data_IF_547417441598
#
_entry.id   IF_547417441598
#
_cell.length_a   1.000
_cell.length_b   1.000
_cell.length_c   1.000
_cell.angle_alpha   90.00
_cell.angle_beta   90.00
_cell.angle_gamma   90.00
#
_symmetry.space_group_name_H-M   'P 1'
#
loop_
_entity.id
_entity.type
_entity.pdbx_description
1 polymer ?
#
# COMPACT_ATOMS: atom_id res chain seq x y z
N UNK A 1 -24.73 -17.81 -26.36
CA UNK A 1 -23.94 -17.48 -25.35
C UNK A 1 -22.70 -18.08 -26.32
N UNK A 2 -21.46 -17.39 -26.58
CA UNK A 2 -20.09 -17.59 -27.27
C UNK A 2 -19.55 -18.56 -26.24
N UNK A 3 -18.52 -19.58 -26.74
CA UNK A 3 -17.53 -20.52 -26.42
C UNK A 3 -16.39 -19.38 -24.92
N UNK A 4 -16.76 -19.55 -24.00
CA UNK A 4 -15.95 -18.83 -23.10
C UNK A 4 -14.03 -18.92 -23.40
N UNK A 5 -13.83 -19.65 -24.45
CA UNK A 5 -12.22 -20.24 -24.84
C UNK A 5 -11.65 -18.29 -25.22
N UNK A 6 -10.39 -18.10 -24.60
CA UNK A 6 -9.78 -16.94 -24.95
C UNK A 6 -9.97 -16.37 -26.30
N UNK A 7 -10.11 -17.32 -27.51
CA UNK A 7 -10.23 -16.53 -28.98
C UNK A 7 -11.51 -15.82 -28.78
N UNK A 8 -12.49 -16.19 -27.69
CA UNK A 8 -13.75 -15.27 -28.01
C UNK A 8 -13.41 -14.30 -26.75
N UNK A 9 -12.38 -13.51 -26.31
CA UNK A 9 -12.23 -12.75 -25.27
C UNK A 9 -11.71 -11.23 -25.73
N UNK A 10 -12.74 -10.54 -25.68
CA UNK A 10 -12.78 -8.73 -26.25
C UNK A 10 -11.90 -8.38 -24.48
N UNK A 11 -11.82 -7.47 -25.21
CA UNK A 11 -10.88 -6.43 -24.18
C UNK A 11 -11.69 -5.51 -24.03
N UNK A 12 -12.41 -5.37 -22.53
CA UNK A 12 -13.51 -4.49 -21.75
C UNK A 12 -12.49 -3.25 -21.85
N UNK A 13 -11.37 -2.94 -20.71
CA UNK A 13 -10.55 -2.14 -20.40
C UNK A 13 -9.07 -2.38 -20.41
N UNK A 14 -8.40 -1.45 -20.77
CA UNK A 14 -7.14 -1.33 -20.72
C UNK A 14 -6.73 -0.04 -19.81
N UNK A 15 -6.14 -0.57 -18.69
CA UNK A 15 -5.65 0.62 -18.05
C UNK A 15 -4.48 1.35 -18.12
N UNK A 16 -4.22 2.96 -17.93
CA UNK A 16 -3.02 3.42 -18.11
C UNK A 16 -1.68 2.52 -17.70
N UNK A 17 -0.63 3.25 -18.85
CA UNK A 17 0.64 2.46 -18.28
C UNK A 17 0.97 2.43 -16.10
N UNK A 18 0.63 3.05 -15.80
CA UNK A 18 1.08 3.94 -14.28
C UNK A 18 -0.08 3.12 -13.68
N UNK A 19 -1.46 2.71 -13.99
CA UNK A 19 -2.29 1.98 -13.31
C UNK A 19 -2.35 0.84 -13.19
N UNK A 20 -2.04 0.21 -11.74
CA UNK A 20 -2.38 -1.48 -11.42
C UNK A 20 -3.31 -1.49 -10.75
N UNK A 21 -4.29 -2.34 -11.47
CA UNK A 21 -5.45 -3.07 -10.73
C UNK A 21 -5.48 -3.61 -9.86
N UNK A 22 -6.10 -4.04 -8.76
CA UNK A 22 -5.95 -5.11 -7.69
C UNK A 22 -6.67 -5.74 -7.39
N UNK A 23 -7.87 -5.13 -7.51
CA UNK A 23 -9.16 -6.14 -7.64
C UNK A 23 -10.01 -5.68 -8.46
N UNK A 24 -11.34 -6.91 -8.34
CA UNK A 24 -12.59 -6.08 -9.39
C UNK A 24 -14.05 -6.98 -8.70
N UNK A 25 -14.96 -6.23 -8.89
CA UNK A 25 -15.87 -6.41 -8.34
C UNK A 25 -16.90 -6.69 -9.67
N UNK A 26 -18.34 -6.67 -9.11
CA UNK A 26 -19.39 -6.63 -10.50
C UNK A 26 -20.48 -6.09 -9.42
N UNK A 27 -20.99 -4.80 -9.55
CA UNK A 27 -22.24 -3.86 -8.99
C UNK A 27 -23.24 -3.56 -9.68
N UNK A 28 -24.76 -4.50 -9.87
CA UNK A 28 -25.48 -4.04 -10.78
C UNK A 28 -24.92 -4.67 -12.41
N UNK A 29 -25.31 -3.64 -13.03
CA UNK A 29 -24.58 -3.24 -14.43
C UNK A 29 -23.26 -2.74 -14.10
N UNK A 30 -22.38 -2.96 -13.33
CA UNK A 30 -21.13 -2.24 -13.25
C UNK A 30 -20.24 -3.18 -13.17
N UNK A 31 -18.72 -2.95 -13.85
CA UNK A 31 -17.85 -3.64 -13.04
C UNK A 31 -16.81 -2.26 -12.40
N UNK A 32 -16.69 -2.39 -10.85
CA UNK A 32 -15.74 -1.60 -10.70
C UNK A 32 -14.48 -2.18 -10.31
N UNK A 33 -13.79 -1.42 -10.51
CA UNK A 33 -11.96 -1.86 -10.53
C UNK A 33 -11.22 -1.18 -9.07
N UNK A 34 -10.50 -1.91 -8.33
CA UNK A 34 -9.75 -1.77 -7.85
C UNK A 34 -8.34 -0.97 -8.35
N UNK A 35 -8.07 0.23 -8.05
CA UNK A 35 -6.67 0.44 -8.81
C UNK A 35 -5.57 1.33 -7.68
N UNK A 36 -4.58 1.22 -8.00
CA UNK A 36 -3.66 1.84 -7.72
C UNK A 36 -2.64 2.51 -8.58
N UNK A 37 -2.11 3.89 -8.68
CA UNK A 37 -0.87 4.38 -9.11
C UNK A 37 -0.02 3.85 -8.62
N UNK A 38 1.40 4.18 -9.42
CA UNK A 38 2.59 3.85 -8.97
C UNK A 38 3.08 4.64 -8.29
N UNK A 39 2.39 5.62 -7.31
CA UNK A 39 2.92 6.65 -6.14
C UNK A 39 1.69 5.98 -5.14
N UNK A 40 1.14 4.74 -5.54
CA UNK A 40 0.33 4.13 -4.44
C UNK A 40 -1.00 4.69 -3.87
N UNK A 41 -1.29 5.48 -4.33
CA UNK A 41 -2.46 6.21 -4.63
C UNK A 41 -3.54 5.16 -5.08
N UNK A 42 -4.87 5.10 -4.37
CA UNK A 42 -6.25 4.16 -4.58
C UNK A 42 -6.92 5.15 -5.21
N UNK A 43 -7.89 4.59 -6.21
CA UNK A 43 -9.12 4.75 -6.98
C UNK A 43 -9.72 3.70 -7.62
N UNK A 44 -10.93 3.88 -7.67
CA UNK A 44 -12.16 3.02 -8.73
C UNK A 44 -12.51 3.46 -10.04
N UNK A 45 -12.41 2.65 -10.96
CA UNK A 45 -12.29 2.84 -12.46
C UNK A 45 -13.69 1.93 -11.94
N UNK A 46 -14.92 2.79 -12.85
CA UNK A 46 -16.23 1.54 -12.85
C UNK A 46 -16.42 2.06 -14.73
N UNK A 47 -17.01 0.87 -14.71
CA UNK A 47 -16.94 0.26 -16.40
C UNK A 47 -18.51 -0.07 -16.59
N UNK A 48 -19.97 0.80 -17.02
CA UNK A 48 -20.67 0.35 -16.93
C UNK A 48 -20.67 -0.66 -18.26
N UNK A 49 -21.31 -1.70 -18.21
CA UNK A 49 -21.69 -3.16 -18.71
C UNK A 49 -22.67 -2.97 -19.73
N UNK A 50 -23.47 -1.78 -20.10
CA UNK A 50 -24.10 -1.77 -20.64
C UNK A 50 -23.30 -1.08 -21.84
N UNK A 51 -22.86 -0.25 -21.49
CA UNK A 51 -21.75 0.92 -22.46
C UNK A 51 -20.75 1.00 -22.10
N UNK A 52 -19.64 0.28 -22.54
CA UNK A 52 -18.41 -0.19 -21.68
C UNK A 52 -17.44 0.72 -22.28
N UNK A 53 -17.74 1.43 -23.29
CA UNK A 53 -16.65 2.26 -23.80
C UNK A 53 -16.51 3.84 -22.72
N UNK A 54 -17.49 4.07 -22.20
CA UNK A 54 -17.46 5.68 -21.01
C UNK A 54 -17.14 5.12 -19.44
N UNK A 55 -15.81 4.35 -19.60
CA UNK A 55 -15.94 4.41 -18.02
C UNK A 55 -15.30 5.70 -17.52
N UNK A 56 -15.18 5.55 -16.09
CA UNK A 56 -15.06 6.83 -15.16
C UNK A 56 -14.89 6.86 -13.68
N UNK A 57 -13.59 7.66 -13.48
CA UNK A 57 -12.31 7.52 -12.17
C UNK A 57 -13.10 8.02 -10.96
N UNK A 58 -13.41 7.54 -10.04
CA UNK A 58 -13.28 8.34 -8.70
C UNK A 58 -12.19 8.05 -7.86
N UNK A 59 -11.24 9.30 -7.63
CA UNK A 59 -10.40 8.88 -7.12
C UNK A 59 -10.74 8.99 -4.94
N UNK A 60 -9.74 8.26 -4.78
CA UNK A 60 -10.04 7.71 -3.56
C UNK A 60 -9.37 8.62 -2.53
N UNK A 61 -9.50 8.85 -1.21
CA UNK A 61 -8.67 9.85 -0.12
C UNK A 61 -7.37 9.45 -0.18
N UNK A 62 -6.34 10.77 -0.59
CA UNK A 62 -4.96 10.27 -0.36
C UNK A 62 -4.34 10.02 0.50
N UNK A 63 -4.99 9.80 2.14
CA UNK A 63 -4.69 9.39 3.36
C UNK A 63 -5.03 7.26 3.26
N UNK A 64 -5.72 7.21 2.03
CA UNK A 64 -6.37 5.92 2.34
C UNK A 64 -4.57 5.22 1.73
N UNK A 65 -4.41 4.16 2.49
CA UNK A 65 -2.82 3.49 2.18
C UNK A 65 -3.48 1.59 2.39
N UNK A 66 -4.84 1.22 2.89
CA UNK A 66 -5.15 -0.31 2.73
C UNK A 66 -6.47 0.16 2.03
N UNK A 67 -7.28 -0.87 1.35
CA UNK A 67 -8.55 -0.94 0.70
C UNK A 67 -9.30 -2.59 1.29
N UNK A 68 -10.24 -2.85 1.81
CA UNK A 68 -11.38 -4.10 1.85
C UNK A 68 -12.54 -3.71 1.19
N UNK A 69 -13.17 -4.66 0.70
CA UNK A 69 -14.23 -4.55 -0.45
C UNK A 69 -15.30 -5.59 0.49
N UNK A 70 -15.91 -4.69 0.68
CA UNK A 70 -17.08 -5.84 1.89
C UNK A 70 -18.03 -6.33 0.00
N UNK A 71 -17.61 -7.80 0.20
CA UNK A 71 -17.89 -8.48 -0.84
C UNK A 71 -19.37 -8.50 0.05
N UNK A 72 -20.66 -8.20 -0.67
CA UNK A 72 -22.04 -8.70 -0.66
C UNK A 72 -21.87 -9.84 -0.64
N UNK A 73 -22.49 -10.72 0.30
CA UNK A 73 -23.39 -11.97 0.64
C UNK A 73 -24.20 -12.22 -1.02
N UNK A 74 -24.12 -13.39 -1.51
CA UNK A 74 -24.87 -13.88 -2.65
C UNK A 74 -26.43 -13.97 -2.45
N UNK A 75 -26.75 -13.40 -1.33
CA UNK A 75 -28.41 -13.03 -1.67
C UNK A 75 -28.66 -11.16 -1.41
N UNK A 76 -27.62 -10.33 -1.15
CA UNK A 76 -27.90 -9.28 -1.32
C UNK A 76 -27.49 -8.37 -2.55
N UNK A 77 -28.20 -8.12 -3.31
CA UNK A 77 -28.46 -7.89 -4.35
C UNK A 77 -28.69 -5.75 -4.13
N UNK A 78 -27.49 -5.98 -3.60
CA UNK A 78 -26.95 -4.31 -3.29
C UNK A 78 -26.43 -3.04 -4.95
N UNK A 79 -27.53 -2.27 -5.40
CA UNK A 79 -26.99 -1.46 -6.10
C UNK A 79 -25.87 -0.65 -5.82
N UNK A 80 -24.81 -0.78 -4.75
CA UNK A 80 -23.61 -0.10 -3.99
C UNK A 80 -22.67 -0.72 -3.67
N UNK A 81 -21.14 -0.31 -3.85
CA UNK A 81 -20.27 -0.60 -3.76
C UNK A 81 -19.62 -0.51 -2.54
N UNK A 82 -20.09 -1.17 -1.34
CA UNK A 82 -19.62 -1.35 -0.24
C UNK A 82 -17.99 -1.55 0.31
N UNK A 83 -17.26 -0.85 0.83
CA UNK A 83 -15.68 -0.77 1.12
C UNK A 83 -15.43 0.27 2.57
N UNK A 84 -14.40 -0.36 2.79
CA UNK A 84 -13.61 0.41 3.96
C UNK A 84 -11.89 0.75 3.36
N UNK A 85 -11.82 2.28 4.23
CA UNK A 85 -10.26 3.01 3.49
C UNK A 85 -9.64 2.65 5.05
N UNK A 86 -8.73 2.45 5.13
CA UNK A 86 -7.89 2.90 6.42
C UNK A 86 -6.25 2.90 6.10
N UNK A 87 -5.59 3.46 7.10
CA UNK A 87 -4.13 3.67 6.94
C UNK A 87 -3.38 3.15 8.07
N UNK A 88 -1.67 3.08 8.64
CA UNK A 88 -1.47 2.86 9.82
C UNK A 88 -2.15 3.57 11.10
N UNK A 89 -2.30 4.54 10.26
CA UNK A 89 -2.43 5.70 11.56
C UNK A 89 -4.33 6.37 11.53
N UNK A 90 -5.14 5.95 10.47
CA UNK A 90 -6.55 5.94 10.66
C UNK A 90 -6.72 4.96 10.73
N UNK A 91 -8.08 4.36 11.70
CA UNK A 91 -9.16 3.42 11.46
C UNK A 91 -9.89 3.74 10.16
N UNK A 92 -10.17 1.98 10.23
CA UNK A 92 -10.98 2.19 8.82
C UNK A 92 -12.74 2.63 8.51
N UNK A 93 -12.59 3.23 8.00
CA UNK A 93 -13.58 4.00 7.63
C UNK A 93 -14.80 3.62 6.43
N UNK A 94 -15.79 3.51 6.93
CA UNK A 94 -17.00 3.11 5.40
C UNK A 94 -17.07 3.66 4.45
N UNK A 95 -17.08 3.25 2.89
CA UNK A 95 -17.72 3.97 2.07
C UNK A 95 -18.90 3.53 1.32
N UNK A 96 -19.34 4.03 0.59
CA UNK A 96 -20.84 3.36 -0.26
C UNK A 96 -20.42 4.49 -1.51
N UNK A 97 -19.83 3.42 -2.06
CA UNK A 97 -20.24 4.01 -4.02
C UNK A 97 -21.66 3.27 -4.71
N UNK A 98 -22.07 4.44 -5.46
CA UNK A 98 -23.26 4.44 -6.31
C UNK A 98 -22.81 4.28 -7.44
N UNK A 99 -22.75 3.20 -8.12
CA UNK A 99 -21.83 3.20 -9.62
C UNK A 99 -22.75 4.03 -10.92
N UNK A 100 -23.91 4.36 -10.66
CA UNK A 100 -24.81 4.54 -11.84
C UNK A 100 -25.17 6.02 -11.42
N UNK A 101 -24.85 6.54 -10.17
CA UNK A 101 -24.83 8.50 -9.77
C UNK A 101 -23.53 8.76 -10.47
N UNK A 102 -22.27 7.70 -9.89
CA UNK A 102 -20.90 8.09 -9.27
C UNK A 102 -20.46 9.41 -8.65
N UNK A 103 -21.69 8.47 -7.61
CA UNK A 103 -21.58 9.08 -6.09
C UNK A 103 -20.85 8.36 -5.31
N UNK A 104 -19.69 9.01 -4.42
CA UNK A 104 -18.72 8.51 -3.28
C UNK A 104 -19.29 9.15 -2.26
N UNK A 105 -20.55 8.41 -0.98
CA UNK A 105 -20.56 8.54 0.41
C UNK A 105 -19.41 8.07 1.17
N UNK A 106 -18.68 8.90 2.31
CA UNK A 106 -18.42 8.01 3.26
C UNK A 106 -19.24 8.01 4.41
N UNK A 107 -18.95 6.94 5.18
CA UNK A 107 -20.29 6.48 6.01
C UNK A 107 -19.22 7.24 7.41
N UNK A 108 -19.86 8.35 7.66
CA UNK A 108 -19.52 9.36 8.40
C UNK A 108 -20.85 10.12 8.88
N UNK A 109 -21.87 9.43 9.95
CA UNK A 109 -22.54 10.11 11.17
C UNK A 109 -22.46 11.16 11.70
N UNK A 110 -21.23 11.60 11.53
CA UNK A 110 -20.65 12.52 12.40
C UNK A 110 -19.46 13.74 11.90
N UNK A 111 -19.73 14.74 11.21
CA UNK A 111 -18.65 15.49 10.76
C UNK A 111 -17.61 16.06 11.99
N UNK A 112 -17.30 14.78 12.66
CA UNK A 112 -16.60 14.72 14.11
C UNK A 112 -15.98 13.64 14.32
N UNK A 113 -15.08 13.50 13.12
CA UNK A 113 -13.27 13.25 13.38
C UNK A 113 -13.34 14.61 13.34
N UNK A 114 -12.39 15.32 13.96
CA UNK A 114 -12.00 16.83 14.24
C UNK A 114 -11.27 16.98 13.23
N UNK A 115 -11.18 18.38 12.43
CA UNK A 115 -10.38 18.81 11.86
C UNK A 115 -9.20 18.60 12.81
N UNK A 116 -9.07 17.71 13.37
CA UNK A 116 -7.48 17.25 13.87
C UNK A 116 -6.33 17.75 13.14
N UNK A 117 -5.46 18.83 13.26
CA UNK A 117 -4.51 18.76 12.65
C UNK A 117 -3.84 17.44 12.71
N UNK A 118 -3.48 16.93 11.20
CA UNK A 118 -3.44 15.27 11.37
C UNK A 118 -1.93 15.82 12.21
N UNK A 119 -2.00 14.96 13.50
CA UNK A 119 -1.18 14.38 14.35
C UNK A 119 -0.02 13.50 13.90
N UNK A 120 -0.30 13.17 12.81
CA UNK A 120 1.13 12.39 12.13
C UNK A 120 0.75 13.11 11.02
N UNK A 121 2.24 12.86 10.30
CA UNK A 121 2.62 13.50 9.05
C UNK A 121 2.78 12.30 8.12
N UNK A 122 2.47 12.05 6.87
CA UNK A 122 3.11 11.08 5.70
C UNK A 122 3.47 11.69 5.04
N UNK A 123 4.94 11.29 4.77
CA UNK A 123 6.10 11.42 3.83
C UNK A 123 6.24 10.35 2.88
N UNK A 124 6.14 10.53 1.44
CA UNK A 124 6.41 9.49 0.48
C UNK A 124 7.39 9.94 0.04
N UNK A 125 8.91 8.50 -0.05
CA UNK A 125 9.90 8.81 -0.83
C UNK A 125 10.07 8.21 -1.93
N UNK A 126 11.08 8.34 -2.66
CA UNK A 126 11.95 7.24 -3.50
C UNK A 126 13.29 7.13 -3.95
N UNK A 127 13.15 5.94 -2.84
CA UNK A 127 14.75 5.54 -2.57
C UNK A 127 15.91 5.26 -3.75
N UNK A 128 16.82 5.15 -4.57
CA UNK A 128 17.41 4.91 -5.18
C UNK A 128 18.04 3.30 -4.77
N UNK A 129 17.51 2.32 -5.30
CA UNK A 129 18.76 0.99 -5.07
C UNK A 129 19.82 0.68 -5.91
N UNK A 130 20.74 -0.34 -5.54
CA UNK A 130 22.11 -0.40 -6.17
C UNK A 130 22.09 -0.19 -7.75
N UNK A 131 21.13 -0.99 -8.45
CA UNK A 131 20.92 -1.05 -9.87
C UNK A 131 19.99 0.68 -10.56
N UNK A 132 19.56 1.44 -9.93
CA UNK A 132 18.94 2.51 -10.16
C UNK A 132 17.58 2.42 -10.04
N UNK A 133 17.07 1.15 -9.58
CA UNK A 133 16.04 1.44 -9.13
C UNK A 133 15.63 2.18 -8.19
N UNK A 134 14.14 3.32 -8.17
CA UNK A 134 13.37 4.40 -7.22
C UNK A 134 12.62 3.28 -6.51
N UNK A 135 12.94 2.93 -5.02
CA UNK A 135 12.18 2.01 -4.29
C UNK A 135 11.30 2.92 -3.60
N UNK A 136 9.82 2.49 -3.65
CA UNK A 136 9.00 3.75 -2.84
C UNK A 136 9.18 3.14 -1.42
N UNK A 137 8.99 4.72 -0.28
CA UNK A 137 8.68 4.12 1.08
C UNK A 137 7.84 5.24 1.54
N UNK A 138 7.05 4.84 2.63
CA UNK A 138 5.92 5.29 3.60
C UNK A 138 6.65 5.83 4.57
N UNK A 139 6.67 6.75 4.59
CA UNK A 139 6.86 7.42 6.11
C UNK A 139 5.79 7.82 7.21
N UNK A 140 5.51 7.24 8.27
CA UNK A 140 4.41 8.05 9.28
C UNK A 140 5.35 8.45 10.46
N UNK A 141 5.18 9.79 11.00
CA UNK A 141 5.61 10.45 12.07
C UNK A 141 5.27 11.67 12.90
N UNK A 142 4.98 11.73 14.24
CA UNK A 142 4.61 12.63 14.68
C UNK A 142 5.67 14.34 14.63
N UNK A 143 6.69 14.24 14.69
CA UNK A 143 7.39 15.40 14.74
C UNK A 143 8.20 15.62 13.09
N UNK A 144 8.49 16.88 13.04
CA UNK A 144 9.15 17.28 11.57
C UNK A 144 10.54 16.60 11.19
N UNK A 145 10.79 16.36 10.09
CA UNK A 145 11.81 15.46 9.61
C UNK A 145 13.03 15.49 10.23
N UNK A 146 13.39 17.04 10.23
CA UNK A 146 14.39 17.90 11.07
C UNK A 146 14.71 17.35 12.60
N UNK A 147 13.59 16.44 13.10
CA UNK A 147 14.09 16.13 14.70
C UNK A 147 13.74 14.51 14.94
N UNK A 148 13.89 13.66 13.46
CA UNK A 148 14.41 12.58 13.51
C UNK A 148 15.35 12.16 14.08
N UNK A 149 16.17 12.92 14.24
CA UNK A 149 17.93 12.45 14.14
C UNK A 149 17.67 10.98 15.17
N UNK A 150 17.27 11.69 16.64
CA UNK A 150 17.60 11.01 17.51
C UNK A 150 16.36 9.87 18.27
N UNK A 151 15.49 9.59 17.45
CA UNK A 151 14.26 9.00 17.81
C UNK A 151 14.19 7.25 17.32
N UNK A 152 13.41 6.82 18.18
CA UNK A 152 13.59 4.80 17.42
C UNK A 152 12.29 4.93 15.97
N UNK A 153 13.08 3.89 14.91
CA UNK A 153 12.52 3.65 14.25
C UNK A 153 12.30 2.13 14.04
N UNK A 154 11.06 1.83 13.48
CA UNK A 154 10.49 0.41 13.22
C UNK A 154 9.89 0.36 11.24
N UNK A 155 11.12 0.28 10.52
CA UNK A 155 10.71 -0.48 9.59
C UNK A 155 9.63 -1.82 9.20
N UNK A 156 9.04 -1.50 8.79
CA UNK A 156 7.96 -2.70 7.79
C UNK A 156 8.32 -3.40 6.56
N UNK A 157 8.54 -4.51 6.22
CA UNK A 157 9.02 -5.00 4.86
C UNK A 157 8.51 -6.27 4.75
N UNK A 158 7.92 -6.54 3.24
CA UNK A 158 7.47 -7.91 2.79
C UNK A 158 7.97 -8.36 1.54
N UNK A 159 8.25 -8.39 0.58
CA UNK A 159 8.56 -7.88 -0.53
C UNK A 159 8.72 -9.53 -1.25
N UNK A 160 7.59 -9.87 -1.19
CA UNK A 160 7.09 -11.56 -1.70
C UNK A 160 5.93 -11.56 -2.37
N UNK A 161 6.12 -12.47 -3.12
CA UNK A 161 4.47 -13.13 -3.74
C UNK A 161 3.42 -11.81 -4.68
N UNK A 162 4.42 -11.15 -5.11
CA UNK A 162 3.66 -9.70 -5.44
C UNK A 162 2.66 -9.44 -4.91
N UNK A 163 2.75 -9.34 -3.30
CA UNK A 163 1.73 -9.14 -2.47
C UNK A 163 2.12 -7.94 -2.18
N UNK A 164 1.27 -6.51 -1.78
CA UNK A 164 1.68 -5.47 -1.41
C UNK A 164 1.69 -5.31 -0.06
N UNK A 165 2.60 -4.33 0.20
CA UNK A 165 3.10 -4.41 1.96
C UNK A 165 2.15 -4.15 2.49
N UNK A 166 1.27 -4.51 3.74
CA UNK A 166 0.46 -4.10 4.74
C UNK A 166 0.33 -3.22 5.47
N UNK A 167 -0.86 -2.08 4.94
CA UNK A 167 -0.57 -0.77 5.44
C UNK A 167 -2.01 -0.27 6.50
N UNK A 168 -2.73 -1.99 6.90
CA UNK A 168 -3.98 -1.91 7.71
C UNK A 168 -3.64 -1.03 8.70
N UNK A 169 -4.77 -0.41 9.46
CA UNK A 169 -4.78 0.06 10.26
C UNK A 169 -4.46 -0.57 11.79
N UNK A 170 -3.51 -0.07 12.92
CA UNK A 170 -3.54 -1.09 14.11
C UNK A 170 -2.83 -0.34 15.32
N UNK A 171 -4.05 -0.41 16.19
CA UNK A 171 -3.67 0.90 17.71
C UNK A 171 -2.32 1.12 17.74
N UNK A 172 -1.66 -0.35 17.96
CA UNK A 172 0.30 -0.30 18.47
C UNK A 172 0.83 0.68 17.52
N UNK A 173 0.34 0.73 15.99
CA UNK A 173 0.92 1.92 15.41
C UNK A 173 1.25 3.39 15.94
N UNK A 174 -0.61 3.85 16.22
CA UNK A 174 -0.32 5.04 16.53
C UNK A 174 -0.13 5.38 18.21
N UNK A 175 0.30 4.11 18.83
CA UNK A 175 0.80 3.87 20.27
C UNK A 175 2.29 4.38 19.88
N UNK A 176 2.89 4.01 19.14
CA UNK A 176 4.32 3.78 18.55
C UNK A 176 4.53 5.59 18.41
N UNK A 177 3.77 5.64 17.50
CA UNK A 177 3.99 7.24 17.04
C UNK A 177 3.97 8.39 18.01
N UNK A 178 2.73 8.10 18.73
CA UNK A 178 2.16 8.76 19.96
C UNK A 178 3.50 8.78 21.53
N UNK A 179 4.58 7.82 21.57
CA UNK A 179 5.81 7.67 22.11
C UNK A 179 7.17 7.52 21.16
N UNK A 180 7.02 8.56 20.16
CA UNK A 180 7.93 9.40 19.04
C UNK A 180 8.98 8.64 18.57
N UNK A 181 7.72 7.18 18.15
CA UNK A 181 8.64 6.58 17.20
C UNK A 181 8.36 6.89 15.64
N UNK A 182 8.83 6.74 14.71
CA UNK A 182 9.02 6.86 13.01
C UNK A 182 8.80 5.08 12.85
N UNK A 183 7.69 5.47 11.92
CA UNK A 183 7.21 4.09 11.06
C UNK A 183 7.69 4.30 10.06
N UNK A 184 8.32 3.16 9.04
CA UNK A 184 8.73 3.02 7.78
C UNK A 184 8.06 1.79 6.98
N UNK A 185 7.37 2.06 6.02
CA UNK A 185 7.36 0.79 5.04
C UNK A 185 7.96 1.00 3.85
N UNK A 186 9.18 -0.18 3.65
CA UNK A 186 9.92 -0.10 2.45
C UNK A 186 8.80 -1.35 1.52
N UNK A 187 8.91 -0.37 0.40
CA UNK A 187 7.97 -1.33 -0.64
C UNK A 187 8.78 -1.57 -1.52
N UNK A 188 9.62 -2.79 -1.08
CA UNK A 188 10.88 -3.51 -1.93
C UNK A 188 10.28 -4.64 -3.03
N UNK A 189 11.03 -4.67 -3.86
CA UNK A 189 10.89 -5.47 -5.28
C UNK A 189 10.39 -6.93 -4.36
N UNK A 190 9.83 -7.66 -5.06
CA UNK A 190 9.14 -8.84 -5.22
C UNK A 190 7.41 -9.11 -4.29
N UNK A 191 7.85 -7.26 -4.07
CA UNK A 191 6.24 -7.34 -3.76
C UNK A 191 5.39 -6.75 -4.81
N UNK A 192 3.97 -6.57 -4.48
CA UNK A 192 2.93 -5.80 -5.68
C UNK A 192 2.60 -4.40 -5.97
N UNK A 193 3.47 -3.52 -5.79
CA UNK A 193 3.45 -2.28 -5.19
C UNK A 193 3.33 -1.71 -6.54
N UNK A 194 3.91 -1.67 -7.33
CA UNK A 194 4.49 -1.64 -9.16
C UNK A 194 4.18 -3.04 -9.93
N UNK A 195 3.18 -3.65 -9.30
CA UNK A 195 2.37 -4.85 -10.24
C UNK A 195 3.33 -5.41 -10.31
N UNK A 196 3.12 -6.26 -11.57
CA UNK A 196 3.76 -7.88 -12.12
C UNK A 196 5.57 -7.74 -12.07
N UNK A 197 5.75 -6.77 -12.76
CA UNK A 197 7.32 -6.86 -13.32
C UNK A 197 8.16 -6.62 -11.73
N UNK A 198 7.08 -5.51 -11.11
CA UNK A 198 8.33 -5.59 -9.63
C UNK A 198 8.07 -7.01 -9.18
N UNK A 199 7.09 -7.54 -8.72
CA UNK A 199 7.28 -8.68 -8.71
C UNK A 199 8.65 -10.08 -9.29
N UNK A 200 8.16 -9.91 -10.05
CA UNK A 200 9.21 -10.66 -11.45
C UNK A 200 10.91 -10.31 -11.06
N UNK A 201 11.07 -9.31 -10.55
CA UNK A 201 12.47 -8.60 -10.73
C UNK A 201 13.10 -9.33 -9.31
N UNK A 202 12.57 -9.37 -8.37
CA UNK A 202 13.20 -10.20 -7.38
C UNK A 202 12.11 -11.13 -6.55
N UNK A 203 11.95 -12.26 -7.63
CA UNK A 203 11.60 -13.71 -6.85
C UNK A 203 12.79 -14.75 -8.12
N UNK A 204 12.88 -15.96 -7.12
CA UNK A 204 13.60 -16.74 -7.48
C UNK A 204 15.05 -16.24 -7.63
N UNK A 205 16.07 -16.58 -8.50
CA UNK A 205 17.50 -15.61 -8.71
C UNK A 205 17.63 -14.59 -8.24
N UNK A 206 16.41 -13.85 -8.67
CA UNK A 206 16.16 -12.07 -8.31
C UNK A 206 16.03 -12.18 -6.80
N UNK A 207 15.81 -12.95 -6.19
CA UNK A 207 15.72 -12.10 -4.67
C UNK A 207 16.91 -11.72 -4.22
N UNK A 208 18.03 -11.34 -4.26
CA UNK A 208 18.70 -10.48 -3.48
C UNK A 208 18.44 -8.91 -4.18
N UNK A 209 17.91 -8.95 -4.95
CA UNK A 209 17.39 -7.19 -5.55
C UNK A 209 16.60 -6.65 -4.51
N UNK A 210 15.69 -7.89 -3.35
CA UNK A 210 15.08 -7.28 -2.51
C UNK A 210 15.74 -6.99 -1.45
N UNK A 211 17.02 -7.81 -0.96
CA UNK A 211 17.76 -7.41 -0.16
C UNK A 211 18.27 -5.93 0.05
N UNK A 212 18.96 -5.62 -1.52
CA UNK A 212 19.56 -4.23 -1.95
C UNK A 212 18.39 -3.73 -2.05
N UNK A 213 17.07 -3.71 -2.12
CA UNK A 213 16.59 -2.57 -2.10
C UNK A 213 15.67 -2.39 -0.38
N UNK A 214 16.14 -3.32 0.06
CA UNK A 214 15.76 -2.82 1.56
C UNK A 214 17.59 -1.93 2.80
N UNK A 215 18.50 -2.42 1.77
CA UNK A 215 19.39 -1.70 2.67
C UNK A 215 19.51 -0.58 1.70
N UNK A 216 19.10 -0.48 0.55
CA UNK A 216 18.95 1.23 0.19
C UNK A 216 18.37 2.07 0.94
N UNK A 217 16.95 1.57 1.26
CA UNK A 217 16.02 1.90 1.88
C UNK A 217 16.43 2.41 3.51
N UNK A 218 17.37 1.76 4.02
CA UNK A 218 17.95 1.83 5.20
C UNK A 218 18.80 2.87 5.58
N UNK A 219 19.81 2.95 4.31
CA UNK A 219 20.57 3.89 4.32
C UNK A 219 20.22 5.31 3.82
N UNK A 220 19.05 4.96 3.13
CA UNK A 220 18.44 6.49 2.49
C UNK A 220 18.15 7.10 3.39
N UNK A 221 17.06 6.50 4.46
CA UNK A 221 16.62 7.18 5.93
C UNK A 221 18.15 7.70 7.26
N UNK A 222 18.79 7.05 7.09
CA UNK A 222 19.93 7.68 8.04
C UNK A 222 20.47 8.94 7.27
N UNK A 223 20.86 8.86 5.78
CA UNK A 223 21.34 9.74 5.27
C UNK A 223 20.31 11.27 4.89
N UNK A 224 19.00 10.73 5.70
CA UNK A 224 18.48 12.21 5.73
C UNK A 224 17.80 12.31 6.91
N UNK A 225 18.79 11.79 7.82
CA UNK A 225 18.80 12.35 9.17
C UNK A 225 17.67 11.47 10.20
N UNK A 226 16.44 10.40 9.46
CA UNK A 226 15.74 9.71 9.81
C UNK A 226 16.30 8.67 10.71
N UNK A 227 16.66 8.88 12.34
CA UNK A 227 17.11 7.73 13.02
C UNK A 227 18.23 7.45 12.60
N UNK A 228 19.07 6.31 13.66
CA UNK A 228 20.58 5.21 13.34
C UNK A 228 20.24 4.05 13.85
N UNK A 229 21.50 3.49 13.02
CA UNK A 229 21.48 2.25 12.97
C UNK A 229 20.86 1.39 14.64
N UNK A 230 21.87 1.82 15.95
CA UNK A 230 21.44 1.90 17.20
C UNK A 230 19.91 2.65 17.46
N UNK A 231 18.94 2.71 16.84
CA UNK A 231 17.56 3.03 17.36
C UNK A 231 16.56 2.44 16.37
N UNK A 232 17.38 1.76 15.12
CA UNK A 232 16.66 0.65 14.15
C UNK A 232 15.85 -0.31 14.71
N UNK A 233 14.68 -0.70 14.80
CA UNK A 233 14.21 -2.10 14.34
C UNK A 233 13.46 -2.44 13.30
N UNK A 234 13.30 -3.69 12.56
CA UNK A 234 12.72 -3.97 11.77
C UNK A 234 11.94 -5.34 12.14
N UNK A 235 10.73 -5.04 11.47
CA UNK A 235 9.90 -5.98 11.33
C UNK A 235 9.22 -6.47 10.18
N UNK A 236 9.27 -7.99 9.96
CA UNK A 236 8.58 -8.64 8.68
C UNK A 236 8.08 -9.95 9.21
N UNK A 237 7.23 -10.61 8.60
CA UNK A 237 6.40 -11.66 8.81
C UNK A 237 6.40 -12.42 7.32
N UNK A 238 6.41 -13.67 8.05
CA UNK A 238 6.16 -15.03 6.82
C UNK A 238 7.42 -14.87 6.32
N UNK A 239 7.13 -14.84 4.04
CA UNK A 239 8.50 -14.84 3.68
C UNK A 239 8.84 -13.56 3.59
N UNK A 240 8.56 -12.50 4.48
CA UNK A 240 9.24 -11.37 4.57
C UNK A 240 10.15 -11.51 5.51
N UNK A 241 10.60 -12.06 6.37
CA UNK A 241 11.45 -12.38 7.11
C UNK A 241 13.17 -12.66 6.35
N UNK A 242 12.64 -13.48 5.00
CA UNK A 242 14.02 -13.67 4.30
C UNK A 242 14.71 -12.20 4.19
N UNK A 243 14.03 -11.76 3.39
CA UNK A 243 15.54 -10.27 2.90
C UNK A 243 15.90 -9.91 4.43
N UNK A 244 14.71 -9.57 5.78
CA UNK A 244 15.47 -9.05 6.60
C UNK A 244 16.91 -9.96 7.84
N UNK A 245 16.72 -11.50 7.57
CA UNK A 245 17.37 -12.67 7.40
C UNK A 245 18.71 -11.91 6.73
N UNK A 246 18.18 -12.43 5.35
CA UNK A 246 20.01 -12.23 4.71
C UNK A 246 20.50 -10.82 4.77
N UNK A 247 19.76 -9.59 5.03
CA UNK A 247 20.53 -8.16 5.58
C UNK A 247 21.35 -8.65 6.64
N UNK A 248 20.48 -8.81 7.87
CA UNK A 248 20.70 -8.98 9.16
C UNK A 248 22.45 -9.95 9.21
N UNK A 249 22.60 -11.12 8.30
CA UNK A 249 23.29 -11.82 8.06
C UNK A 249 25.00 -11.03 7.54
N UNK A 250 24.57 -10.39 6.49
CA UNK A 250 25.36 -9.24 5.67
C UNK A 250 26.07 -7.97 6.49
N UNK A 251 24.98 -7.66 7.08
CA UNK A 251 25.01 -6.04 7.58
C UNK A 251 24.74 -5.86 9.14
N UNK A 252 25.55 -6.81 9.60
CA UNK A 252 23.99 -7.00 10.85
C UNK A 252 24.05 -5.57 11.65
N UNK A 253 25.21 -4.61 11.59
CA UNK A 253 25.34 -3.43 12.74
C UNK A 253 24.31 -2.26 11.87
N UNK A 254 23.37 -2.75 11.03
CA UNK A 254 22.57 -1.91 10.20
C UNK A 254 21.08 -1.66 10.82
N UNK A 255 20.67 -2.29 12.21
CA UNK A 255 19.86 -2.30 13.24
C UNK A 255 20.15 -2.87 14.55
N UNK A 256 19.24 -2.51 15.84
CA UNK A 256 19.39 -2.32 16.73
C UNK A 256 18.32 -3.72 17.26
N UNK A 257 17.56 -4.19 16.22
CA UNK A 257 16.69 -5.71 16.90
C UNK A 257 15.95 -5.61 15.62
N UNK A 258 16.03 -6.99 15.63
CA UNK A 258 14.61 -7.73 14.26
C UNK A 258 13.50 -8.42 15.20
N UNK A 259 11.79 -8.70 14.50
CA UNK A 259 11.03 -9.34 14.57
C UNK A 259 10.79 -9.97 13.39
N UNK A 260 11.28 -11.04 13.62
CA UNK A 260 10.62 -12.17 12.32
C UNK A 260 9.31 -13.00 13.01
N UNK A 261 8.28 -12.81 12.68
CA UNK A 261 6.89 -13.77 12.92
C UNK A 261 6.98 -14.43 11.72
#
# INVERSE_FOLDING_TARGET
>A
MSDPSMNSWVSLFVPDPDTIIKDMDVVGDHCVLVAKTLSNQFSLIIIPLTHPKDPYTVPLPPWACAFESKKPGLADQQDVFDFLLSSPVHPPVPHVLYPKEGLLLSGSGNDSYPNNQAKYITTHLEVCSQDGTLVPVTLFHAAAVEDLSQVPLLIHVYGAYGRDLNMDFHPIKTLLLDQGWVLAYCHIRGGGERGLSWHRQARVEGKEKGVEDLQACLHHLFSLGISSPSLTALTAYSAGAVPVGALCNRNPNMMRAITLQ
#
